data_IF_888670636682
#
_entry.id   IF_888670636682
#
_cell.length_a   1.000
_cell.length_b   1.000
_cell.length_c   1.000
_cell.angle_alpha   90.00
_cell.angle_beta   90.00
_cell.angle_gamma   90.00
#
_symmetry.space_group_name_H-M   'P 1'
#
loop_
_entity.id
_entity.type
_entity.pdbx_description
1 polymer ?
#
# COMPACT_ATOMS: atom_id res chain seq x y z
N UNK A 1 8.73 -27.82 4.85
CA UNK A 1 7.74 -27.04 3.67
C UNK A 1 8.86 -26.88 2.58
N UNK A 2 8.31 -26.66 1.38
CA UNK A 2 9.03 -27.25 0.29
C UNK A 2 8.36 -25.42 0.21
N UNK A 3 9.62 -25.32 -1.09
CA UNK A 3 9.49 -23.97 -1.91
C UNK A 3 7.85 -23.47 -2.13
N UNK A 4 7.40 -24.50 -3.09
CA UNK A 4 6.27 -24.00 -3.87
C UNK A 4 4.94 -23.77 -2.87
N UNK A 5 4.82 -24.61 -1.83
CA UNK A 5 4.20 -24.99 -0.77
C UNK A 5 4.03 -23.28 -0.07
N UNK A 6 5.44 -22.67 0.23
CA UNK A 6 5.75 -21.33 0.71
C UNK A 6 5.00 -20.09 0.38
N UNK A 7 5.80 -20.30 -1.43
CA UNK A 7 4.79 -19.30 -1.91
C UNK A 7 3.69 -19.04 -1.62
N UNK A 8 2.61 -20.39 -2.06
CA UNK A 8 1.67 -20.60 -2.14
C UNK A 8 1.07 -19.91 -1.06
N UNK A 9 1.58 -20.19 0.18
CA UNK A 9 0.85 -19.61 1.88
C UNK A 9 1.26 -18.03 2.03
N UNK A 10 2.89 -17.80 1.33
CA UNK A 10 3.14 -16.12 1.58
C UNK A 10 1.92 -15.48 0.72
N UNK A 11 1.55 -16.12 -0.78
CA UNK A 11 0.42 -15.52 -1.55
C UNK A 11 -1.39 -15.30 -0.88
N UNK A 12 -1.18 -16.29 -0.06
CA UNK A 12 -2.49 -16.59 0.35
C UNK A 12 -3.09 -15.64 1.37
N UNK A 13 -1.60 -15.37 2.55
CA UNK A 13 -1.49 -14.15 3.39
C UNK A 13 -1.99 -12.79 3.05
N UNK A 14 -1.33 -12.55 1.84
CA UNK A 14 -1.19 -11.33 1.12
C UNK A 14 -2.70 -10.77 0.60
N UNK A 15 -3.20 -11.84 0.17
CA UNK A 15 -4.25 -11.91 -0.58
C UNK A 15 -5.82 -11.86 0.50
N UNK A 16 -5.32 -12.16 1.96
CA UNK A 16 -5.62 -12.01 2.96
C UNK A 16 -5.94 -10.81 3.69
N UNK A 17 -4.78 -10.09 3.66
CA UNK A 17 -4.22 -9.09 4.21
C UNK A 17 -5.11 -7.79 3.16
N UNK A 18 -4.95 -7.98 1.36
CA UNK A 18 -5.61 -6.89 0.61
C UNK A 18 -7.14 -7.13 1.24
N UNK A 19 -7.77 -8.40 1.08
CA UNK A 19 -9.40 -8.58 1.49
C UNK A 19 -9.73 -7.71 2.69
N UNK A 20 -8.95 -7.77 3.48
CA UNK A 20 -9.13 -7.26 5.20
C UNK A 20 -8.78 -5.47 4.79
N UNK A 21 -8.45 -5.37 4.25
CA UNK A 21 -8.15 -3.76 3.76
C UNK A 21 -9.41 -3.42 2.59
N UNK A 22 -9.77 -3.95 2.23
CA UNK A 22 -10.85 -3.95 1.03
C UNK A 22 -11.89 -3.40 2.18
N UNK A 23 -12.34 -4.33 2.99
CA UNK A 23 -13.48 -4.55 3.96
C UNK A 23 -13.37 -2.88 5.02
N UNK A 24 -12.18 -2.79 5.28
CA UNK A 24 -11.87 -1.94 6.34
C UNK A 24 -11.58 -0.64 5.61
N UNK A 25 -12.26 -0.12 4.49
CA UNK A 25 -12.75 1.27 4.35
C UNK A 25 -12.65 2.83 4.79
N UNK A 26 -13.00 2.16 6.16
CA UNK A 26 -12.78 2.88 7.12
C UNK A 26 -11.37 3.47 7.55
N UNK A 27 -10.52 2.89 7.71
CA UNK A 27 -9.24 2.98 7.47
C UNK A 27 -8.29 3.74 6.86
N UNK A 28 -8.50 5.05 6.61
CA UNK A 28 -7.65 5.83 5.78
C UNK A 28 -5.87 5.21 5.95
N UNK A 29 -5.65 5.69 4.47
CA UNK A 29 -3.90 5.36 4.30
C UNK A 29 -3.29 6.39 4.98
N UNK A 30 -3.72 8.02 5.46
CA UNK A 30 -2.97 8.60 6.25
C UNK A 30 -2.59 7.75 7.42
N UNK A 31 -3.72 7.55 8.02
CA UNK A 31 -3.48 7.03 9.41
C UNK A 31 -2.43 5.86 9.51
N UNK A 32 -2.46 4.45 8.80
CA UNK A 32 -1.74 3.26 8.43
C UNK A 32 -0.50 4.13 8.07
N UNK A 33 -0.26 5.46 7.28
CA UNK A 33 1.64 5.84 7.02
C UNK A 33 1.59 6.17 8.67
N UNK A 34 0.90 7.24 9.19
CA UNK A 34 1.70 7.61 10.98
C UNK A 34 1.79 6.48 11.58
N UNK A 35 0.91 5.35 11.57
CA UNK A 35 0.73 3.95 12.22
C UNK A 35 2.28 3.28 11.97
N UNK A 36 2.12 2.56 10.65
CA UNK A 36 2.88 1.95 10.61
C UNK A 36 3.96 1.93 9.38
N UNK A 37 4.06 3.33 8.62
CA UNK A 37 4.74 3.57 7.59
C UNK A 37 4.88 3.48 6.50
N UNK A 38 3.10 1.97 5.88
CA UNK A 38 2.72 1.94 4.63
C UNK A 38 1.50 2.11 4.88
N UNK A 39 0.85 1.45 3.33
CA UNK A 39 -0.57 1.87 3.62
C UNK A 39 -0.70 0.96 1.91
N UNK A 40 -2.23 1.08 2.39
CA UNK A 40 -2.68 0.35 0.52
C UNK A 40 -1.79 1.00 -1.12
N UNK A 41 -1.59 1.95 -1.06
CA UNK A 41 -0.92 2.41 -2.09
C UNK A 41 1.47 2.08 -2.08
N UNK A 42 1.37 1.64 -0.82
CA UNK A 42 2.60 1.50 -0.99
C UNK A 42 2.70 -0.76 -0.93
N UNK A 43 1.32 -1.19 -0.80
CA UNK A 43 1.09 -2.52 -1.18
C UNK A 43 0.48 -2.57 -2.56
N UNK A 44 -0.19 -1.40 -3.13
CA UNK A 44 0.22 -1.80 -4.92
C UNK A 44 1.42 -0.86 -5.61
N UNK A 45 2.40 -0.47 -4.99
CA UNK A 45 3.94 -0.36 -5.47
C UNK A 45 4.82 -1.39 -4.85
N UNK A 46 4.66 -2.27 -4.27
CA UNK A 46 5.72 -3.24 -3.83
C UNK A 46 4.99 -4.57 -5.25
N UNK A 47 3.55 -4.73 -5.61
CA UNK A 47 3.04 -5.22 -5.83
C UNK A 47 3.16 -5.14 -7.93
N UNK A 48 3.43 -3.82 -7.90
CA UNK A 48 3.80 -3.38 -9.25
C UNK A 48 5.31 -3.52 -9.61
N UNK A 49 6.30 -3.43 -8.63
CA UNK A 49 7.68 -4.11 -8.73
C UNK A 49 7.89 -5.30 -9.15
N UNK A 50 7.43 -5.87 -8.33
CA UNK A 50 7.29 -7.24 -8.72
C UNK A 50 6.82 -8.22 -9.70
N UNK A 51 6.02 -7.11 -10.13
CA UNK A 51 5.42 -7.68 -11.40
C UNK A 51 6.32 -7.34 -12.51
N UNK A 52 7.30 -6.58 -12.86
CA UNK A 52 8.59 -5.93 -13.15
C UNK A 52 9.38 -6.70 -12.96
N UNK A 53 9.83 -7.29 -12.07
CA UNK A 53 10.81 -8.04 -12.16
C UNK A 53 10.51 -9.76 -12.19
N UNK A 54 9.63 -9.71 -12.93
CA UNK A 54 8.50 -11.30 -13.71
C UNK A 54 8.43 -10.76 -14.72
N UNK A 55 9.05 -9.90 -15.25
CA UNK A 55 9.11 -9.10 -16.34
C UNK A 55 7.56 -9.38 -17.22
N UNK A 56 6.46 -8.99 -16.04
CA UNK A 56 4.98 -8.51 -17.00
C UNK A 56 4.82 -7.23 -16.46
N UNK A 57 4.01 -7.15 -17.77
CA UNK A 57 3.80 -5.33 -18.05
C UNK A 57 2.75 -5.10 -17.40
N UNK A 58 2.63 -3.82 -16.66
CA UNK A 58 1.57 -3.73 -15.61
C UNK A 58 2.06 -2.29 -15.46
N UNK A 59 0.88 -1.06 -15.24
CA UNK A 59 1.05 -0.21 -14.70
C UNK A 59 0.67 0.59 -12.95
N UNK A 60 0.74 1.67 -12.63
CA UNK A 60 0.14 1.90 -11.57
C UNK A 60 -1.09 1.80 -11.14
N UNK A 61 -2.17 2.23 -12.00
CA UNK A 61 -3.40 2.18 -12.38
C UNK A 61 -3.98 1.14 -11.72
N UNK A 62 -3.49 -0.14 -12.59
CA UNK A 62 -4.02 -1.20 -12.94
C UNK A 62 -3.05 -2.18 -11.49
N UNK A 63 -2.19 -2.10 -11.03
CA UNK A 63 -1.49 -1.98 -9.77
C UNK A 63 -2.52 -1.75 -8.12
N UNK A 64 -2.90 -0.66 -8.39
CA UNK A 64 -4.00 -0.12 -7.27
C UNK A 64 -5.17 -0.95 -7.69
N UNK A 65 -5.77 -0.96 -8.57
CA UNK A 65 -7.00 -1.80 -8.89
C UNK A 65 -7.13 -3.18 -8.00
N UNK A 66 -5.74 -3.63 -8.68
CA UNK A 66 -5.59 -4.99 -7.48
C UNK A 66 -5.52 -4.88 -6.46
N UNK A 67 -5.05 -4.12 -5.63
CA UNK A 67 -4.98 -3.76 -4.20
C UNK A 67 -6.92 -3.61 -3.47
N UNK A 68 -6.94 -1.93 -4.37
CA UNK A 68 -8.10 -1.35 -3.73
C UNK A 68 -9.66 -2.18 -4.34
N UNK A 69 -9.40 -3.04 -4.60
CA UNK A 69 -10.39 -4.06 -5.89
C UNK A 69 -11.62 -3.46 -6.38
N UNK A 70 -11.35 -2.13 -6.57
CA UNK A 70 -12.06 -1.16 -8.08
C UNK A 70 -11.08 -0.16 -8.23
N UNK A 71 -11.51 0.98 -9.06
CA UNK A 71 -10.40 1.81 -9.64
C UNK A 71 -10.33 2.80 -8.31
N UNK A 72 -8.83 3.16 -8.55
CA UNK A 72 -8.64 4.07 -7.23
C UNK A 72 -9.61 5.79 -7.13
N UNK A 73 -9.65 5.77 -8.35
CA UNK A 73 -10.71 7.02 -8.67
C UNK A 73 -12.24 6.76 -8.09
N UNK A 74 -12.93 5.42 -8.26
CA UNK A 74 -13.63 4.93 -7.16
C UNK A 74 -13.93 5.11 -5.92
N UNK A 75 -12.39 4.29 -5.29
CA UNK A 75 -12.34 4.84 -3.75
C UNK A 75 -11.94 5.93 -3.34
N UNK A 76 -11.28 6.60 -3.59
CA UNK A 76 -11.27 8.29 -3.32
C UNK A 76 -12.80 8.77 -3.31
N UNK A 77 -13.62 8.92 -4.42
CA UNK A 77 -14.80 9.16 -4.63
C UNK A 77 -15.44 8.93 -3.56
N UNK A 78 -15.67 7.43 -3.21
CA UNK A 78 -16.83 6.61 -1.97
C UNK A 78 -16.27 6.61 -1.04
N UNK A 79 -14.65 6.63 -0.13
CA UNK A 79 -14.15 6.58 0.77
C UNK A 79 -13.38 7.37 1.43
N UNK A 80 -12.36 8.38 0.33
CA UNK A 80 -11.44 8.83 1.01
C UNK A 80 -11.62 10.07 1.56
N UNK A 81 -11.41 10.62 2.82
CA UNK A 81 -11.79 11.80 3.93
C UNK A 81 -10.10 12.98 3.34
N UNK A 82 -10.03 13.64 3.50
CA UNK A 82 -9.62 14.92 3.39
C UNK A 82 -8.81 14.52 4.74
N UNK A 83 -7.50 14.67 4.84
CA UNK A 83 -6.61 14.69 6.08
C UNK A 83 -6.78 15.86 6.73
N UNK A 84 -6.94 15.72 8.19
CA UNK A 84 -6.74 16.47 9.29
C UNK A 84 -5.45 17.14 9.52
N UNK A 85 -5.39 18.16 9.83
CA UNK A 85 -3.85 19.11 10.21
C UNK A 85 -3.44 18.35 11.02
N UNK A 86 -3.38 17.56 12.34
CA UNK A 86 -3.04 16.81 13.16
C UNK A 86 -2.33 15.46 12.17
N UNK A 87 -3.17 14.99 11.21
CA UNK A 87 -3.14 13.61 10.99
C UNK A 87 -1.36 14.51 9.75
N UNK A 88 -1.68 15.36 8.83
CA UNK A 88 -0.71 16.12 7.89
C UNK A 88 0.84 16.47 8.81
N UNK A 89 0.89 16.85 10.13
CA UNK A 89 1.51 16.70 10.94
C UNK A 89 2.25 15.25 11.38
N UNK A 90 1.85 14.38 11.92
CA UNK A 90 2.07 13.52 12.18
C UNK A 90 2.77 12.64 10.78
N UNK A 91 2.20 12.61 9.96
CA UNK A 91 2.99 12.07 8.80
C UNK A 91 3.75 13.07 8.28
N UNK A 92 4.34 14.13 8.44
CA UNK A 92 5.64 14.36 8.44
C UNK A 92 6.40 13.97 9.53
N UNK A 93 5.99 14.09 10.80
CA UNK A 93 7.11 13.86 11.66
C UNK A 93 7.66 11.91 11.60
N UNK A 94 6.39 11.78 10.70
CA UNK A 94 6.59 9.93 10.49
C UNK A 94 7.73 9.25 9.59
N UNK A 95 7.83 10.65 8.70
CA UNK A 95 8.42 10.55 7.42
C UNK A 95 9.78 9.50 7.15
N UNK A 96 10.64 9.54 8.61
CA UNK A 96 12.00 8.73 8.43
C UNK A 96 11.64 6.92 8.49
N UNK A 97 10.56 7.16 8.82
CA UNK A 97 10.09 5.79 8.96
C UNK A 97 8.80 4.89 8.11
N UNK A 98 8.70 5.85 7.24
CA UNK A 98 7.85 5.08 5.90
C UNK A 98 8.77 4.23 5.60
N UNK A 99 7.91 3.44 4.50
CA UNK A 99 8.50 1.68 4.09
C UNK A 99 9.21 2.76 2.89
N UNK A 100 10.19 2.20 2.29
CA UNK A 100 11.38 2.28 1.31
C UNK A 100 10.74 2.74 0.06
N UNK A 101 9.48 1.67 -0.53
CA UNK A 101 8.52 1.97 -1.45
C UNK A 101 7.52 3.30 -1.59
N UNK A 102 7.46 4.34 -0.32
CA UNK A 102 6.51 5.01 -0.37
C UNK A 102 7.23 6.05 -1.32
N UNK A 103 8.31 6.11 -1.55
CA UNK A 103 9.18 7.53 -2.33
C UNK A 103 9.02 8.65 -1.57
N UNK A 104 8.38 8.40 0.47
CA UNK A 104 8.86 9.55 0.96
C UNK A 104 10.22 10.06 1.73
N UNK A 105 11.61 8.85 1.33
CA UNK A 105 12.48 9.07 2.21
C UNK A 105 13.04 10.26 2.15
N UNK A 106 13.55 11.33 2.76
CA UNK A 106 15.14 11.84 2.44
C UNK A 106 16.03 10.96 1.93
N UNK A 107 16.89 11.52 0.74
CA UNK A 107 18.07 11.10 0.65
C UNK A 107 18.88 11.23 1.42
N UNK A 108 18.70 12.25 2.53
CA UNK A 108 20.02 12.81 3.26
C UNK A 108 20.19 12.19 4.48
N UNK A 109 19.05 11.26 4.57
CA UNK A 109 18.77 10.67 6.36
C UNK A 109 19.30 8.66 5.95
N UNK A 110 19.98 8.39 4.95
CA UNK A 110 20.36 7.11 5.30
C UNK A 110 22.38 6.89 4.63
#
# INVERSE_FOLDING_TARGET
MDQKTRIEIEAAAFRGLVEHLQRRSDVQNIDLMNLAGFCRNCLSKWYLAAAKEQNVEMDYDRSREIVYGMTYDEWKRDYQKEASPEQQAQFEQTRPLHAFISGHHNPETT
#
